data_IF_974478228357
#
_entry.id   IF_974478228357
#
_cell.length_a   1.000
_cell.length_b   1.000
_cell.length_c   1.000
_cell.angle_alpha   90.00
_cell.angle_beta   90.00
_cell.angle_gamma   90.00
#
_symmetry.space_group_name_H-M   'P 1'
#
loop_
_entity.id
_entity.type
_entity.pdbx_description
1 polymer ?
#
# COMPACT_ATOMS: atom_id res chain seq x y z
N UNK A 1 -5.87 27.47 -0.10
CA UNK A 1 -7.07 25.74 0.13
C UNK A 1 -8.22 26.71 1.07
N UNK A 2 -9.62 25.85 0.86
CA UNK A 2 -10.77 26.55 1.46
C UNK A 2 -10.47 25.73 2.74
N UNK A 3 -11.40 26.31 3.96
CA UNK A 3 -11.11 25.66 5.49
C UNK A 3 -12.08 23.90 5.56
N UNK A 4 -12.97 24.38 4.55
CA UNK A 4 -13.70 23.02 4.19
C UNK A 4 -13.04 21.80 3.31
N UNK A 5 -12.04 21.82 2.66
CA UNK A 5 -11.54 21.28 1.78
C UNK A 5 -10.68 20.78 2.40
N UNK A 6 -10.04 21.40 3.40
CA UNK A 6 -8.98 20.96 4.69
C UNK A 6 -9.35 20.25 5.41
N UNK A 7 -10.75 20.60 6.37
CA UNK A 7 -11.41 19.64 6.77
C UNK A 7 -11.60 18.28 6.23
N UNK A 8 -12.44 18.27 4.83
CA UNK A 8 -12.93 17.43 4.34
C UNK A 8 -11.52 16.11 4.00
N UNK A 9 -10.30 16.52 3.50
CA UNK A 9 -9.00 16.10 3.66
C UNK A 9 -8.66 15.77 4.66
N UNK A 10 -8.59 16.19 6.19
CA UNK A 10 -8.21 16.10 7.31
C UNK A 10 -9.53 14.31 8.08
N UNK A 11 -10.37 14.74 7.47
CA UNK A 11 -11.52 13.89 7.79
C UNK A 11 -11.10 12.15 7.19
N UNK A 12 -10.90 12.57 5.71
CA UNK A 12 -10.86 11.50 4.78
C UNK A 12 -9.44 10.78 4.93
N UNK A 13 -8.34 11.42 5.96
CA UNK A 13 -7.30 10.59 5.67
C UNK A 13 -6.94 9.97 7.22
N UNK A 14 -7.56 9.91 8.13
CA UNK A 14 -7.28 9.40 9.15
C UNK A 14 -7.91 7.82 9.45
N UNK A 15 -8.33 7.25 8.26
CA UNK A 15 -8.37 6.12 7.74
C UNK A 15 -9.05 5.37 6.82
N UNK A 16 -9.18 4.62 5.94
CA UNK A 16 -9.61 3.51 4.50
C UNK A 16 -11.15 3.46 5.09
N UNK A 17 -12.02 3.39 4.22
CA UNK A 17 -13.27 2.84 4.35
C UNK A 17 -12.89 2.16 3.69
N UNK A 18 -14.18 1.15 3.70
CA UNK A 18 -13.96 -0.36 3.26
C UNK A 18 -13.56 -0.44 1.81
N UNK A 19 -12.51 -1.27 1.71
CA UNK A 19 -12.02 -2.13 0.00
C UNK A 19 -11.76 -0.94 -0.49
N UNK A 20 -11.62 0.11 0.11
CA UNK A 20 -10.70 1.33 -0.53
C UNK A 20 -9.03 1.78 -0.39
N UNK A 21 -8.55 0.76 0.28
CA UNK A 21 -6.77 0.40 0.89
C UNK A 21 -5.67 1.35 -0.73
N UNK A 22 -6.12 1.22 -1.65
CA UNK A 22 -5.69 1.59 -3.32
C UNK A 22 -5.91 3.17 -3.45
N UNK A 23 -7.40 3.15 -3.46
CA UNK A 23 -7.50 4.48 -3.43
C UNK A 23 -7.14 5.43 -2.06
N UNK A 24 -6.74 5.10 -0.97
CA UNK A 24 -6.80 6.06 0.56
C UNK A 24 -5.47 6.25 0.08
N UNK A 25 -4.60 5.13 -0.41
CA UNK A 25 -3.11 5.60 -0.30
C UNK A 25 -2.75 6.35 -1.99
N UNK A 26 -3.76 6.67 -2.90
CA UNK A 26 -3.34 6.93 -3.96
C UNK A 26 -3.61 8.70 -3.77
N UNK A 27 -5.07 8.43 -2.94
CA UNK A 27 -5.36 10.12 -2.19
C UNK A 27 -4.77 10.61 -1.43
N UNK A 28 -3.73 10.24 -0.42
CA UNK A 28 -2.45 10.47 0.34
C UNK A 28 -1.15 11.28 -0.19
N UNK A 29 -0.90 9.92 -0.94
CA UNK A 29 0.45 10.49 -1.80
C UNK A 29 -0.14 11.41 -2.81
N UNK A 30 -0.94 12.17 -3.08
CA UNK A 30 -1.63 12.84 -3.95
C UNK A 30 -1.42 14.67 -2.93
N UNK A 31 -2.10 14.32 -1.65
CA UNK A 31 -2.37 15.62 -0.96
C UNK A 31 -0.72 16.12 -0.57
N UNK A 32 -0.48 14.73 0.14
CA UNK A 32 1.09 15.37 0.78
C UNK A 32 2.05 15.10 -0.12
N UNK A 33 1.76 15.09 -1.45
CA UNK A 33 2.61 15.87 -2.81
C UNK A 33 2.15 17.56 -3.52
N UNK A 34 0.88 18.05 -2.42
CA UNK A 34 0.45 18.70 -2.72
C UNK A 34 -0.68 19.18 -4.01
N UNK A 35 -1.27 17.95 -4.46
CA UNK A 35 -2.43 18.22 -5.45
C UNK A 35 -3.36 17.79 -4.64
N UNK A 36 -4.16 19.04 -4.35
CA UNK A 36 -5.46 18.98 -3.28
C UNK A 36 -6.75 18.93 -4.18
N UNK A 37 -6.80 19.24 -5.57
CA UNK A 37 -7.85 18.87 -6.41
C UNK A 37 -7.44 17.85 -7.77
N UNK A 38 -8.47 17.14 -7.99
CA UNK A 38 -8.55 16.44 -9.46
C UNK A 38 -10.09 17.34 -9.67
N UNK A 39 -9.78 17.86 -11.37
CA UNK A 39 -10.79 18.89 -11.56
C UNK A 39 -11.72 19.66 -11.34
N UNK A 40 -11.44 20.00 -9.96
CA UNK A 40 -11.97 21.15 -9.35
C UNK A 40 -12.36 20.24 -8.06
N UNK A 41 -12.86 19.34 -8.54
CA UNK A 41 -12.95 18.30 -6.78
C UNK A 41 -12.09 18.03 -5.60
N UNK A 42 -12.19 18.10 -4.95
CA UNK A 42 -11.13 17.97 -3.45
C UNK A 42 -10.73 16.36 -3.69
N UNK A 43 -9.69 16.13 -3.46
CA UNK A 43 -8.88 15.04 -3.73
C UNK A 43 -9.45 14.27 -2.54
N UNK A 44 -10.40 12.76 -2.22
CA UNK A 44 -10.33 12.12 -1.21
C UNK A 44 -10.20 10.59 -1.52
N UNK A 45 -10.03 9.68 -1.12
CA UNK A 45 -10.66 8.27 -1.42
C UNK A 45 -11.68 8.14 -2.52
N UNK A 46 -12.66 8.50 -1.71
CA UNK A 46 -13.84 8.33 -2.70
C UNK A 46 -13.78 8.89 -3.96
N UNK A 47 -13.04 10.29 -4.21
CA UNK A 47 -13.10 10.21 -5.70
C UNK A 47 -12.02 9.83 -6.38
N UNK A 48 -10.86 9.14 -5.89
CA UNK A 48 -9.86 7.89 -6.12
C UNK A 48 -10.78 6.91 -6.63
N UNK A 49 -11.63 6.66 -5.39
CA UNK A 49 -11.79 4.80 -6.00
C UNK A 49 -13.06 5.27 -6.97
N UNK A 50 -14.04 6.55 -7.37
CA UNK A 50 -14.46 6.71 -8.72
C UNK A 50 -13.73 6.38 -10.16
N UNK A 51 -12.71 7.05 -9.88
CA UNK A 51 -11.72 7.57 -11.24
C UNK A 51 -10.90 6.13 -10.83
N UNK A 52 -10.42 5.82 -10.02
CA UNK A 52 -10.05 4.52 -11.05
C UNK A 52 -10.08 3.28 -10.91
N UNK A 53 -11.90 3.15 -11.06
CA UNK A 53 -12.55 2.20 -11.33
C UNK A 53 -12.89 1.27 -9.82
N UNK A 54 -12.56 1.47 -8.75
CA UNK A 54 -13.11 0.26 -7.64
C UNK A 54 -13.99 -0.28 -7.62
N UNK A 55 -14.34 -1.62 -7.45
CA UNK A 55 -15.34 -2.57 -7.43
C UNK A 55 -15.64 -2.64 -6.00
N UNK A 56 -17.00 -2.50 -5.40
CA UNK A 56 -17.34 -2.81 -4.35
C UNK A 56 -17.91 -4.67 -4.28
N UNK A 57 -17.90 -5.05 -3.25
CA UNK A 57 -18.72 -6.54 -3.25
C UNK A 57 -20.27 -6.69 -3.54
N UNK A 58 -20.96 -7.33 -4.17
CA UNK A 58 -22.36 -7.00 -4.18
C UNK A 58 -22.51 -7.44 -3.06
N UNK A 59 -22.02 -8.45 -2.09
CA UNK A 59 -22.98 -8.85 -1.05
C UNK A 59 -21.68 -8.56 0.40
N UNK A 60 -21.93 -7.38 1.10
CA UNK A 60 -21.42 -7.24 2.67
C UNK A 60 -21.39 -8.26 3.98
N UNK A 61 -20.52 -9.64 3.50
CA UNK A 61 -20.61 -10.75 4.35
C UNK A 61 -19.81 -10.63 5.77
N UNK A 62 -20.34 -9.33 6.23
CA UNK A 62 -19.18 -8.68 7.45
C UNK A 62 -18.25 -7.99 6.98
N UNK A 63 -17.43 -6.70 7.93
CA UNK A 63 -16.36 -6.30 7.92
C UNK A 63 -15.22 -6.93 7.91
N UNK A 64 -14.96 -6.64 6.68
CA UNK A 64 -13.38 -7.53 6.33
C UNK A 64 -12.22 -6.86 6.85
N UNK A 65 -12.47 -5.80 8.47
CA UNK A 65 -11.69 -4.84 8.78
C UNK A 65 -10.35 -5.88 9.99
N UNK A 66 -9.43 -5.33 10.45
CA UNK A 66 -8.54 -5.84 10.84
C UNK A 66 -8.90 -5.70 12.11
N UNK A 67 -8.55 -6.18 13.46
CA UNK A 67 -8.93 -6.20 15.05
C UNK A 67 -8.87 -4.36 15.55
N UNK A 68 -9.80 -4.24 15.81
CA UNK A 68 -9.54 -2.99 16.70
C UNK A 68 -10.37 -1.84 15.52
N UNK A 69 -10.10 -2.58 14.47
CA UNK A 69 -10.42 -1.37 13.50
C UNK A 69 -11.98 -0.73 13.06
N UNK A 70 -12.95 -0.08 12.75
CA UNK A 70 -14.18 0.51 12.39
C UNK A 70 -14.81 0.12 11.23
N UNK A 71 -15.55 -0.62 10.78
CA UNK A 71 -16.11 -1.00 9.07
C UNK A 71 -16.77 1.10 8.88
N UNK A 72 -16.44 1.49 7.48
CA UNK A 72 -16.56 2.70 7.27
C UNK A 72 -17.22 2.30 5.62
N UNK A 73 -18.62 2.12 5.70
CA UNK A 73 -18.82 1.84 3.86
C UNK A 73 -20.07 3.56 3.53
N UNK A 74 -19.61 4.22 4.36
CA UNK A 74 -21.12 5.52 3.54
C UNK A 74 -19.54 6.39 2.68
N UNK A 75 -19.37 5.56 1.52
CA UNK A 75 -19.34 5.85 0.32
C UNK A 75 -19.96 7.41 -0.47
N UNK A 76 -18.81 8.39 -0.77
CA UNK A 76 -19.41 9.59 -1.17
C UNK A 76 -20.00 9.43 -2.57
N UNK A 77 -19.40 8.78 -3.25
CA UNK A 77 -20.13 8.34 -4.62
C UNK A 77 -20.53 7.54 -4.84
N UNK A 78 -21.58 6.73 -5.54
CA UNK A 78 -21.91 5.54 -5.77
C UNK A 78 -20.87 4.46 -7.17
N UNK A 79 -19.90 3.81 -6.73
CA UNK A 79 -19.32 2.92 -6.85
C UNK A 79 -19.95 1.99 -7.90
N UNK A 80 -19.70 1.08 -8.80
CA UNK A 80 -20.29 -0.55 -9.39
C UNK A 80 -19.62 -1.43 -8.57
N UNK A 81 -20.42 -2.25 -8.52
CA UNK A 81 -20.28 -3.56 -7.56
C UNK A 81 -20.31 -5.28 -8.86
N UNK A 82 -19.20 -5.67 -8.11
CA UNK A 82 -19.13 -6.98 -8.68
C UNK A 82 -18.91 -8.42 -7.25
N UNK A 83 -18.15 -9.46 -8.13
CA UNK A 83 -18.10 -10.76 -6.92
C UNK A 83 -17.05 -9.80 -6.22
N UNK A 84 -17.46 -10.82 -5.28
CA UNK A 84 -16.08 -10.74 -3.87
C UNK A 84 -14.68 -11.02 -4.16
N UNK A 85 -14.58 -11.51 -4.79
CA UNK A 85 -13.15 -12.18 -5.36
C UNK A 85 -12.27 -10.85 -6.45
N UNK A 86 -13.68 -10.16 -7.11
CA UNK A 86 -12.80 -9.28 -7.88
C UNK A 86 -13.03 -8.12 -7.24
N UNK A 87 -13.17 -7.35 -6.28
CA UNK A 87 -13.66 -6.45 -5.68
C UNK A 87 -11.79 -5.60 -4.97
N UNK A 88 -12.36 -4.50 -4.75
CA UNK A 88 -11.41 -3.79 -4.28
C UNK A 88 -10.95 -2.71 -5.79
N UNK A 89 -9.48 -2.29 -5.83
CA UNK A 89 -9.14 -2.04 -7.16
C UNK A 89 -7.87 -2.54 -7.47
N UNK A 90 -7.76 -2.18 -8.83
CA UNK A 90 -6.45 -2.51 -9.10
C UNK A 90 -4.93 -1.65 -9.08
N UNK A 91 -4.05 -2.92 -9.16
CA UNK A 91 -2.93 -1.93 -9.38
C UNK A 91 -2.79 -0.93 -10.19
N UNK A 92 -3.20 -1.12 -11.68
CA UNK A 92 -3.35 0.01 -12.77
C UNK A 92 -4.24 1.26 -12.82
N UNK A 93 -5.45 1.03 -12.15
CA UNK A 93 -6.06 1.43 -11.59
C UNK A 93 -5.88 2.69 -10.44
N UNK A 94 -5.29 2.31 -9.74
CA UNK A 94 -3.92 3.57 -8.37
C UNK A 94 -3.31 4.18 -9.12
N UNK A 95 -2.72 3.49 -10.75
CA UNK A 95 -1.54 4.22 -11.10
C UNK A 95 -2.02 5.39 -11.92
N UNK A 96 -3.08 4.94 -12.67
CA UNK A 96 -3.81 5.97 -13.41
C UNK A 96 -4.23 6.82 -12.63
N UNK A 97 -4.55 6.48 -11.89
CA UNK A 97 -5.17 7.81 -10.80
C UNK A 97 -4.72 8.49 -10.37
N UNK A 98 -3.41 8.35 -9.63
CA UNK A 98 -2.50 9.33 -9.48
C UNK A 98 -1.70 9.82 -10.76
N UNK A 99 -1.28 9.19 -11.53
CA UNK A 99 -0.77 10.33 -12.77
C UNK A 99 -1.59 11.24 -13.36
N UNK A 100 -3.11 10.54 -13.80
CA UNK A 100 -4.35 11.73 -13.40
C UNK A 100 -4.24 12.77 -13.29
N UNK A 101 -4.58 12.73 -11.84
CA UNK A 101 -4.79 13.53 -10.78
C UNK A 101 -3.64 14.84 -10.37
N UNK A 102 -2.58 14.24 -10.70
CA UNK A 102 -1.25 14.71 -11.21
C UNK A 102 -0.85 15.93 -11.85
N UNK A 103 -1.72 15.49 -12.99
CA UNK A 103 -1.49 15.89 -14.86
C UNK A 103 0.08 15.52 -15.33
N UNK A 104 0.31 14.22 -14.66
CA UNK A 104 1.33 13.24 -14.93
C UNK A 104 3.11 13.94 -13.73
N UNK A 105 3.07 14.78 -13.53
CA UNK A 105 3.69 14.96 -12.28
C UNK A 105 4.05 14.31 -11.34
N UNK A 106 3.50 13.32 -11.04
CA UNK A 106 3.77 12.30 -10.27
C UNK A 106 3.84 10.79 -11.35
N UNK A 107 4.76 10.03 -11.32
CA UNK A 107 4.51 9.11 -12.43
C UNK A 107 4.80 7.30 -11.48
N UNK A 108 4.19 6.40 -11.84
CA UNK A 108 4.13 5.40 -11.13
C UNK A 108 5.13 4.92 -11.85
N UNK A 109 6.08 3.47 -11.23
CA UNK A 109 7.02 2.52 -12.24
C UNK A 109 6.38 1.50 -11.55
N UNK A 110 5.42 0.75 -11.93
CA UNK A 110 4.90 -0.96 -11.07
C UNK A 110 6.39 -2.05 -11.26
N UNK A 111 6.31 -2.54 -10.51
CA UNK A 111 7.27 -3.41 -9.75
C UNK A 111 6.46 -4.89 -9.40
N UNK A 112 7.08 -5.80 -10.33
CA UNK A 112 6.77 -7.53 -10.19
C UNK A 112 7.71 -8.37 -10.74
N UNK A 113 7.38 -9.60 -10.28
CA UNK A 113 8.64 -10.69 -10.07
C UNK A 113 8.53 -11.27 -9.09
N UNK A 114 9.61 -12.18 -8.73
CA UNK A 114 9.84 -13.02 -7.90
C UNK A 114 10.23 -12.21 -6.51
N UNK A 115 10.10 -12.36 -5.56
CA UNK A 115 10.39 -11.54 -4.23
C UNK A 115 11.63 -12.06 -3.33
N UNK A 116 12.42 -11.98 -2.65
CA UNK A 116 13.03 -12.26 -1.82
C UNK A 116 13.83 -10.77 -0.75
N UNK A 117 14.13 -11.54 0.51
CA UNK A 117 14.72 -10.72 1.41
C UNK A 117 15.51 -9.55 0.51
N UNK A 118 16.67 -9.72 -0.41
CA UNK A 118 17.24 -8.61 -0.87
C UNK A 118 17.18 -7.77 -1.69
N UNK A 119 15.76 -8.22 -2.65
CA UNK A 119 14.94 -7.48 -3.62
C UNK A 119 14.18 -6.37 -2.53
N UNK A 120 13.70 -6.53 -1.67
CA UNK A 120 12.72 -6.11 -0.50
C UNK A 120 13.47 -4.78 0.27
N UNK A 121 14.77 -5.56 0.73
CA UNK A 121 15.63 -4.47 1.43
C UNK A 121 16.13 -3.28 0.56
N UNK A 122 16.94 -3.86 -0.34
CA UNK A 122 17.54 -2.95 -1.53
C UNK A 122 15.95 -1.60 -2.13
N UNK A 123 15.11 -2.35 -2.24
CA UNK A 123 13.56 -1.48 -2.75
C UNK A 123 13.09 -0.62 -1.78
N UNK A 124 13.39 -0.96 -0.36
CA UNK A 124 13.09 0.33 0.56
C UNK A 124 14.18 1.46 0.56
N UNK A 125 15.37 0.41 0.77
CA UNK A 125 16.46 1.39 1.59
C UNK A 125 17.01 2.49 -0.32
N UNK A 126 17.24 2.02 -1.20
CA UNK A 126 17.23 2.65 -2.59
C UNK A 126 15.95 3.51 -2.84
N UNK A 127 14.81 3.07 -2.86
CA UNK A 127 13.33 3.57 -3.13
C UNK A 127 13.19 5.29 -2.69
N UNK A 128 13.58 5.29 -0.82
CA UNK A 128 13.97 6.20 -0.06
C UNK A 128 14.73 7.38 -0.55
N UNK A 129 15.80 7.24 -1.27
CA UNK A 129 17.11 7.86 -1.89
C UNK A 129 16.39 9.19 -2.98
N UNK A 130 15.00 8.18 -3.65
CA UNK A 130 14.66 8.52 -4.78
C UNK A 130 13.57 9.71 -4.47
N UNK A 131 13.03 10.11 -3.16
CA UNK A 131 12.12 10.58 -2.90
C UNK A 131 10.76 10.28 -3.26
N UNK A 132 10.85 8.72 -3.06
CA UNK A 132 9.76 8.08 -3.77
C UNK A 132 8.46 7.64 -2.79
N UNK A 133 7.34 7.27 -3.12
CA UNK A 133 6.81 6.58 -2.41
C UNK A 133 6.38 4.95 -2.88
N UNK A 134 6.54 4.04 -1.74
CA UNK A 134 6.62 2.84 -2.04
C UNK A 134 5.33 2.02 -1.68
N UNK A 135 4.25 2.38 -2.82
CA UNK A 135 2.93 1.50 -2.66
C UNK A 135 2.34 -0.51 -2.96
N UNK A 136 2.68 -1.10 -1.74
CA UNK A 136 2.69 -2.40 -1.52
C UNK A 136 1.49 -2.79 -1.43
N UNK A 137 0.83 -3.66 -3.09
CA UNK A 137 -0.10 -4.82 -2.51
C UNK A 137 0.20 -6.42 -2.07
N UNK A 138 -0.31 -6.31 -1.10
CA UNK A 138 0.49 -7.75 -0.32
C UNK A 138 -0.71 -8.32 0.16
N UNK A 139 -0.75 -9.86 0.74
CA UNK A 139 -1.32 -10.60 1.50
C UNK A 139 -1.05 -10.65 2.66
N UNK A 140 -2.20 -9.99 3.30
CA UNK A 140 -1.72 -9.29 4.91
C UNK A 140 -1.35 -10.57 5.93
N UNK A 141 -2.14 -12.23 5.59
CA UNK A 141 -1.66 -13.50 6.22
C UNK A 141 -0.37 -13.67 6.37
N UNK A 142 0.51 -13.47 5.54
CA UNK A 142 1.85 -13.50 4.89
C UNK A 142 2.96 -12.64 6.09
N UNK A 143 2.29 -11.37 6.29
CA UNK A 143 2.94 -10.72 7.34
C UNK A 143 2.73 -10.89 8.91
N UNK A 144 3.90 -10.67 9.61
CA UNK A 144 3.61 -10.81 11.28
C UNK A 144 2.80 -10.16 11.68
N UNK A 145 2.21 -10.55 13.34
CA UNK A 145 1.22 -9.50 13.64
C UNK A 145 1.75 -8.10 13.93
N UNK A 146 0.75 -6.54 13.88
CA UNK A 146 1.62 -5.49 13.77
C UNK A 146 2.08 -5.18 15.37
N UNK A 147 1.59 -5.77 15.96
CA UNK A 147 2.40 -5.82 17.39
C UNK A 147 2.94 -6.99 18.09
N UNK A 148 4.01 -7.41 17.47
CA UNK A 148 4.82 -8.17 17.81
C UNK A 148 5.43 -8.14 19.14
N UNK A 149 5.93 -9.01 20.42
CA UNK A 149 6.82 -8.42 21.42
C UNK A 149 7.99 -7.85 20.69
N UNK A 150 8.33 -6.97 21.64
CA UNK A 150 9.87 -6.43 21.66
C UNK A 150 11.10 -7.13 21.00
N UNK A 151 11.11 -8.20 22.08
CA UNK A 151 12.05 -9.64 22.64
C UNK A 151 12.38 -9.75 21.12
N UNK A 152 10.99 -10.31 20.12
CA UNK A 152 11.31 -10.62 18.92
C UNK A 152 11.17 -9.48 17.51
N UNK A 153 11.85 -8.43 17.70
CA UNK A 153 12.14 -7.96 17.24
C UNK A 153 13.49 -7.18 17.28
N UNK A 154 14.21 -7.20 18.47
CA UNK A 154 15.33 -7.51 18.85
C UNK A 154 16.01 -8.35 18.43
N UNK A 155 15.63 -9.48 18.37
CA UNK A 155 15.94 -10.95 18.44
C UNK A 155 16.08 -10.75 16.55
N UNK A 156 15.51 -10.69 15.64
CA UNK A 156 14.79 -10.23 14.37
C UNK A 156 16.69 -9.71 14.15
N UNK A 157 16.85 -8.22 14.78
CA UNK A 157 17.94 -6.72 14.36
C UNK A 157 18.87 -7.83 14.74
N UNK A 158 18.89 -8.41 16.10
CA UNK A 158 20.20 -9.00 16.30
C UNK A 158 20.63 -10.69 15.04
N UNK A 159 19.86 -10.93 14.37
CA UNK A 159 19.70 -12.01 13.13
C UNK A 159 19.84 -13.49 14.43
N UNK A 160 18.86 -13.34 14.89
CA UNK A 160 18.46 -14.54 15.98
C UNK A 160 17.09 -15.49 15.36
N UNK A 161 17.13 -16.62 16.10
CA UNK A 161 15.95 -17.28 15.15
C UNK A 161 14.75 -17.20 16.45
N UNK A 162 13.33 -16.88 15.65
CA UNK A 162 12.43 -16.21 16.24
C UNK A 162 11.28 -17.12 15.88
N UNK A 163 9.98 -17.33 16.43
CA UNK A 163 9.08 -17.63 15.85
C UNK A 163 8.01 -16.47 15.67
N UNK A 164 7.91 -16.75 14.67
CA UNK A 164 7.19 -15.58 14.22
C UNK A 164 5.72 -15.45 14.08
N UNK A 165 5.19 -14.26 14.73
CA UNK A 165 4.02 -13.68 15.27
C UNK A 165 2.91 -14.41 14.15
N UNK A 166 2.01 -14.51 14.58
CA UNK A 166 0.56 -14.76 13.89
C UNK A 166 0.33 -13.84 13.12
N UNK A 167 -0.30 -13.71 12.46
CA UNK A 167 -0.59 -11.92 11.38
C UNK A 167 -2.26 -11.66 12.05
N UNK A 168 -2.67 -10.64 12.04
CA UNK A 168 -3.84 -9.63 12.81
C UNK A 168 -5.03 -10.68 11.62
N UNK A 169 -4.68 -10.46 10.65
CA UNK A 169 -6.02 -10.73 9.13
C UNK A 169 -5.19 -11.24 7.82
N UNK A 170 -6.11 -11.55 7.16
CA UNK A 170 -5.84 -12.29 6.01
C UNK A 170 -6.61 -12.02 4.41
N UNK A 171 -6.01 -10.76 4.35
CA UNK A 171 -6.53 -10.04 2.72
C UNK A 171 -5.57 -10.14 1.73
N UNK A 172 -6.13 -9.40 0.49
CA UNK A 172 -5.22 -8.53 0.20
C UNK A 172 -5.94 -7.30 -0.41
N UNK A 173 -4.39 -6.56 0.12
CA UNK A 173 -4.31 -5.16 0.78
C UNK A 173 -3.28 -4.24 0.31
N UNK A 174 -3.41 -2.83 0.13
CA UNK A 174 -2.71 -2.11 -0.14
C UNK A 174 -1.93 -1.20 1.22
N UNK A 175 -0.60 -0.87 1.16
CA UNK A 175 0.23 -0.64 2.43
C UNK A 175 1.29 0.53 1.61
N UNK A 176 1.96 0.95 2.38
CA UNK A 176 3.51 2.05 2.12
C UNK A 176 4.55 1.10 2.90
N UNK A 177 5.70 1.31 2.09
CA UNK A 177 7.04 0.73 2.87
C UNK A 177 7.70 1.47 3.15
N UNK A 178 7.49 2.38 4.21
CA UNK A 178 8.36 3.54 4.38
C UNK A 178 9.79 3.68 4.79
N UNK A 179 9.97 2.70 5.35
CA UNK A 179 11.99 3.07 5.71
C UNK A 179 12.38 1.76 5.64
N UNK A 180 13.75 1.52 5.93
CA UNK A 180 14.21 0.26 6.66
C UNK A 180 15.09 0.60 7.53
N UNK A 181 14.73 -0.38 8.85
CA UNK A 181 15.33 -0.06 10.29
C UNK A 181 16.66 -1.22 10.02
N UNK A 182 17.38 -1.27 10.29
CA UNK A 182 18.87 -1.79 10.25
C UNK A 182 19.50 -2.40 11.69
N UNK A 183 19.31 -3.69 11.83
CA UNK A 183 20.29 -4.37 13.04
C UNK A 183 21.64 -4.51 12.72
N UNK A 184 22.23 -5.42 13.77
CA UNK A 184 23.51 -5.58 13.42
C UNK A 184 23.96 -6.67 12.83
N UNK A 185 22.60 -7.35 12.53
CA UNK A 185 22.85 -8.90 11.81
C UNK A 185 21.03 -9.06 10.93
N UNK A 186 20.29 -8.15 10.84
CA UNK A 186 18.83 -8.20 10.17
C UNK A 186 18.78 -6.79 10.25
N UNK A 187 17.21 -6.82 9.51
CA UNK A 187 16.61 -5.95 9.35
C UNK A 187 15.37 -5.96 9.21
N UNK A 188 14.34 -4.40 9.54
CA UNK A 188 12.84 -4.26 9.66
C UNK A 188 12.41 -3.51 8.69
N UNK A 189 11.46 -3.70 8.27
CA UNK A 189 10.64 -2.93 7.22
C UNK A 189 9.49 -2.11 8.30
N UNK A 190 9.49 -0.80 8.04
CA UNK A 190 8.17 -0.15 8.55
C UNK A 190 7.21 0.17 7.32
N UNK A 191 6.47 -0.97 7.70
CA UNK A 191 4.95 -0.49 6.64
C UNK A 191 4.24 0.05 7.71
N UNK A 192 3.65 1.13 6.76
CA UNK A 192 2.56 2.10 6.83
C UNK A 192 0.63 1.34 6.44
N UNK A 193 0.41 1.24 7.51
CA UNK A 193 -0.98 0.32 6.82
C UNK A 193 -2.00 1.67 6.99
N UNK A 194 -3.11 1.62 5.98
CA UNK A 194 -4.53 2.52 5.97
C UNK A 194 -5.77 2.32 7.31
N UNK A 195 -4.92 1.15 8.27
CA UNK A 195 -5.80 1.15 9.50
C UNK A 195 -5.10 1.78 10.76
N UNK A 196 -5.37 2.40 11.34
CA UNK A 196 -4.62 3.43 12.87
C UNK A 196 -4.83 2.06 13.84
N UNK A 197 -5.69 1.60 13.98
CA UNK A 197 -5.66 0.03 15.01
C UNK A 197 -4.62 -0.33 14.68
N UNK A 198 -3.65 -0.88 13.30
CA UNK A 198 -2.54 -2.02 13.55
C UNK A 198 -1.34 -0.79 13.85
N UNK A 199 -0.59 -2.15 14.78
CA UNK A 199 0.60 -1.58 15.14
C UNK A 199 0.81 -0.34 15.74
N UNK A 200 1.54 0.94 15.94
CA UNK A 200 1.22 2.47 16.38
C UNK A 200 0.71 3.51 15.73
N UNK A 201 -0.13 3.76 15.92
CA UNK A 201 -1.03 4.41 14.42
C UNK A 201 -1.22 4.43 13.28
N UNK A 202 -0.87 2.71 12.62
CA UNK A 202 -0.77 2.32 11.40
C UNK A 202 0.54 2.33 11.06
N UNK A 203 1.30 2.34 11.86
CA UNK A 203 2.96 1.61 11.80
C UNK A 203 3.23 0.41 12.39
N UNK A 204 3.47 -0.67 11.54
CA UNK A 204 4.04 -1.73 12.04
C UNK A 204 5.85 -2.07 11.99
N UNK A 205 6.43 -3.01 12.34
CA UNK A 205 7.56 -3.34 11.65
C UNK A 205 7.25 -4.74 11.39
N UNK A 206 7.95 -5.12 10.01
CA UNK A 206 7.76 -6.50 9.72
C UNK A 206 9.27 -6.70 8.74
N UNK A 207 9.27 -7.95 9.40
CA UNK A 207 11.12 -8.44 8.10
C UNK A 207 10.69 -8.44 6.94
N UNK A 208 12.26 -8.18 6.33
CA UNK A 208 11.76 -8.33 4.93
C UNK A 208 11.46 -9.60 4.57
N UNK A 209 11.95 -10.75 4.95
CA UNK A 209 11.24 -12.26 4.46
C UNK A 209 9.85 -12.27 4.45
N UNK A 210 9.34 -11.26 5.82
CA UNK A 210 7.51 -11.66 5.39
C UNK A 210 7.21 -11.02 4.88
N UNK A 211 8.02 -9.67 4.50
CA UNK A 211 7.42 -8.83 3.29
C UNK A 211 7.29 -9.46 1.38
N UNK A 212 8.18 -10.19 1.66
CA UNK A 212 8.55 -11.10 0.40
C UNK A 212 7.69 -12.17 0.18
N UNK A 213 7.15 -12.66 1.46
CA UNK A 213 5.94 -13.38 1.45
C UNK A 213 4.76 -13.09 1.13
N UNK A 214 4.22 -11.86 1.76
CA UNK A 214 3.57 -10.88 1.51
C UNK A 214 3.25 -10.44 -0.27
N UNK A 215 4.05 -10.36 -1.13
CA UNK A 215 4.48 -9.84 -1.92
C UNK A 215 4.21 -10.90 -3.14
N UNK A 216 4.60 -12.17 -2.59
CA UNK A 216 4.51 -13.59 -3.18
C UNK A 216 2.76 -13.90 -3.52
N UNK A 217 2.03 -13.56 -2.27
CA UNK A 217 0.81 -13.82 -1.70
C UNK A 217 0.52 -15.13 -1.45
N UNK A 218 0.30 -16.08 -2.75
CA UNK A 218 -0.29 -17.59 -2.45
C UNK A 218 -0.86 -17.49 -2.68
N UNK A 219 -2.04 -16.99 -3.50
CA UNK A 219 -3.76 -17.10 -3.04
C UNK A 219 -4.32 -17.37 -4.72
N UNK A 220 -2.90 -17.45 -5.80
CA UNK A 220 -3.05 -17.42 -7.01
C UNK A 220 -3.20 -16.00 -8.08
N UNK A 221 -2.68 -15.14 -6.65
CA UNK A 221 -2.92 -14.04 -7.55
C UNK A 221 -1.64 -13.30 -7.52
N UNK A 222 -1.18 -11.91 -8.19
CA UNK A 222 0.07 -11.42 -7.81
C UNK A 222 0.55 -10.38 -7.00
N UNK A 223 2.10 -9.87 -6.55
CA UNK A 223 1.80 -9.00 -5.56
C UNK A 223 2.81 -7.80 -6.23
N UNK A 224 2.95 -6.92 -5.58
CA UNK A 224 3.77 -5.87 -6.33
C UNK A 224 3.65 -4.62 -5.79
N UNK A 225 4.84 -3.73 -6.33
CA UNK A 225 5.15 -2.72 -5.70
C UNK A 225 5.24 -1.40 -6.77
N UNK A 226 4.11 -0.16 -6.36
CA UNK A 226 4.25 0.73 -7.22
C UNK A 226 4.92 1.78 -7.02
N UNK A 227 6.62 1.98 -7.75
CA UNK A 227 7.13 3.41 -7.02
C UNK A 227 6.83 4.64 -7.45
N UNK A 228 6.40 5.75 -6.90
CA UNK A 228 5.53 6.84 -7.19
C UNK A 228 6.56 7.87 -7.03
N UNK A 229 7.53 8.62 -8.26
CA UNK A 229 7.95 9.32 -7.88
C UNK A 229 7.47 10.30 -8.98
N UNK A 230 8.28 11.49 -8.49
CA UNK A 230 7.78 13.04 -9.69
C UNK A 230 8.51 12.40 -11.25
N UNK A 231 8.23 13.08 -11.91
CA UNK A 231 8.32 12.75 -13.45
C UNK A 231 9.65 12.26 -13.86
N UNK A 232 10.84 13.17 -13.51
CA UNK A 232 12.04 13.35 -13.08
C UNK A 232 12.63 12.09 -12.65
N UNK A 233 12.14 11.71 -11.99
CA UNK A 233 12.56 10.35 -11.05
C UNK A 233 12.91 8.97 -11.63
N UNK A 234 11.46 8.68 -13.08
CA UNK A 234 11.00 7.40 -13.32
C UNK A 234 12.38 6.42 -14.07
N UNK A 235 13.22 7.30 -14.62
CA UNK A 235 14.72 6.70 -15.33
C UNK A 235 15.37 5.95 -14.07
N UNK A 236 15.45 6.97 -13.27
CA UNK A 236 16.28 6.25 -11.89
C UNK A 236 15.26 5.17 -11.23
N UNK A 237 13.87 4.87 -10.82
CA UNK A 237 13.44 4.21 -10.45
C UNK A 237 13.35 2.84 -11.22
N UNK A 238 13.48 2.86 -12.57
CA UNK A 238 13.53 1.53 -14.03
C UNK A 238 14.82 1.20 -13.59
N UNK A 239 15.89 1.99 -13.65
CA UNK A 239 17.53 1.36 -13.13
C UNK A 239 17.36 0.57 -12.07
N UNK A 240 16.93 1.20 -10.62
CA UNK A 240 17.13 0.31 -9.95
C UNK A 240 15.65 -0.79 -9.84
N UNK A 241 15.12 -0.86 -10.41
CA UNK A 241 14.19 -2.14 -10.74
C UNK A 241 14.86 -3.23 -11.58
N UNK A 242 15.58 -2.83 -12.18
CA UNK A 242 16.59 -3.87 -13.33
C UNK A 242 17.67 -4.16 -12.90
N UNK A 243 18.37 -3.25 -11.96
CA UNK A 243 19.27 -3.82 -10.80
C UNK A 243 19.24 -4.80 -9.67
N UNK A 244 17.94 -4.65 -9.40
CA UNK A 244 17.35 -5.83 -8.66
C UNK A 244 16.97 -6.79 -8.88
N UNK A 245 16.72 -7.11 -9.94
CA UNK A 245 16.17 -7.97 -10.82
C UNK A 245 14.22 -7.92 -10.92
N UNK A 246 14.47 -7.12 -11.19
CA UNK A 246 12.73 -6.79 -10.72
C UNK A 246 12.04 -6.33 -12.46
N UNK A 247 10.50 -6.79 -12.62
CA UNK A 247 10.17 -6.53 -14.09
C UNK A 247 9.27 -5.16 -13.47
N UNK A 248 9.60 -4.15 -14.83
CA UNK A 248 8.80 -2.90 -14.75
C UNK A 248 7.49 -3.90 -15.46
N UNK A 249 6.16 -3.76 -14.83
CA UNK A 249 4.96 -4.78 -15.22
C UNK A 249 4.17 -4.39 -14.50
N UNK A 250 2.69 -3.91 -14.41
CA UNK A 250 1.60 -3.91 -13.75
C UNK A 250 1.39 -5.44 -13.76
N UNK A 251 0.64 -5.79 -12.69
CA UNK A 251 0.43 -7.24 -11.74
C UNK A 251 -0.90 -7.42 -11.73
N UNK A 252 -1.34 -8.61 -12.00
CA UNK A 252 -2.93 -8.85 -11.66
C UNK A 252 -3.08 -9.23 -10.33
N UNK A 253 -3.88 -8.16 -9.71
CA UNK A 253 -4.01 -8.54 -8.02
C UNK A 253 -5.57 -8.99 -8.38
N UNK A 254 -6.35 -9.96 -9.04
CA UNK A 254 -7.04 -10.12 -9.37
C UNK A 254 -8.74 -9.14 -9.26
N UNK A 255 -8.60 -8.01 -9.08
CA UNK A 255 -9.67 -7.10 -9.14
C UNK A 255 -9.47 -6.40 -10.79
N UNK A 256 -10.78 -6.48 -11.10
CA UNK A 256 -11.25 -5.58 -12.05
C UNK A 256 -11.31 -4.75 -12.38
N UNK A 257 -10.43 -3.77 -13.30
CA UNK A 257 -10.69 -2.20 -13.49
C UNK A 257 -10.56 -1.49 -14.34
#
# INVERSE_FOLDING_TARGET
>A
MNAQVAAEVETASAQQKDNLCGPFWAARVLNESGFDTWDGEAITQDLVARRAGTLLPETHDGPDVPPGAVSQVSYRYQLPTGPAEQSGTSAGGVARAIEAASGGLLRCVPLSGEWNVHRVERLVDEGAGLGSRLIANVRTGRMWASRPPVEILLAELAGGSVVEPEADWDVGHFVELEMLIRGPRGSLVVVHDSYPSLGWQGRHLQPPDAIAAALERGDGREGGVLIVVPQIGVEAARALAAEIGLEVRIWDNGTRS
#
